data_IF_504746607513
#
_entry.id   IF_504746607513
#
_cell.length_a   1.000
_cell.length_b   1.000
_cell.length_c   1.000
_cell.angle_alpha   90.00
_cell.angle_beta   90.00
_cell.angle_gamma   90.00
#
_symmetry.space_group_name_H-M   'P 1'
#
loop_
_entity.id
_entity.type
_entity.pdbx_description
1 polymer ?
#
# COMPACT_ATOMS: atom_id res chain seq x y z
N UNK A 1 50.35 56.45 -14.22
CA UNK A 1 50.42 54.73 -14.91
C UNK A 1 50.15 54.23 -13.64
N UNK A 2 50.89 54.68 -12.30
CA UNK A 2 50.81 53.67 -11.23
C UNK A 2 49.05 53.79 -10.29
N UNK A 3 48.67 54.81 -10.37
CA UNK A 3 47.26 54.77 -9.72
C UNK A 3 46.37 54.03 -11.19
N UNK A 4 45.89 53.52 -12.03
CA UNK A 4 45.40 52.50 -12.77
C UNK A 4 45.65 51.19 -11.68
N UNK A 5 47.05 50.65 -11.88
CA UNK A 5 47.49 49.32 -11.38
C UNK A 5 46.55 49.77 -9.48
N UNK A 6 47.25 50.54 -8.81
CA UNK A 6 46.37 50.23 -7.43
C UNK A 6 44.64 50.32 -7.59
N UNK A 7 43.72 50.70 -8.49
CA UNK A 7 42.22 50.75 -9.23
C UNK A 7 42.16 49.49 -9.42
N UNK A 8 42.93 48.72 -10.56
CA UNK A 8 42.69 47.07 -10.59
C UNK A 8 43.07 46.31 -9.75
N UNK A 9 44.02 46.72 -8.50
CA UNK A 9 43.97 45.85 -7.21
C UNK A 9 43.46 45.82 -6.00
N UNK A 10 42.63 47.37 -6.39
CA UNK A 10 41.28 47.65 -5.37
C UNK A 10 40.24 47.08 -5.88
N UNK A 11 39.77 47.21 -7.30
CA UNK A 11 38.92 46.07 -7.84
C UNK A 11 38.41 44.96 -7.41
N UNK A 12 37.76 44.50 -6.15
CA UNK A 12 37.42 43.25 -6.33
C UNK A 12 37.39 42.41 -6.94
N UNK A 13 38.75 41.44 -7.23
CA UNK A 13 38.53 40.36 -8.54
C UNK A 13 37.44 39.96 -8.53
N UNK A 14 36.62 39.58 -9.59
CA UNK A 14 35.41 39.37 -9.59
C UNK A 14 34.52 37.90 -8.88
N UNK A 15 35.93 37.21 -8.29
CA UNK A 15 35.20 36.15 -7.25
C UNK A 15 33.71 36.21 -6.73
N UNK A 16 33.42 37.40 -6.67
CA UNK A 16 32.18 37.69 -5.36
C UNK A 16 30.97 37.07 -7.07
N UNK A 17 31.24 37.97 -8.06
CA UNK A 17 30.29 37.40 -8.91
C UNK A 17 30.56 35.87 -9.64
N UNK A 18 31.82 35.29 -9.73
CA UNK A 18 32.20 33.86 -10.25
C UNK A 18 31.53 33.17 -9.32
N UNK A 19 31.97 33.00 -7.77
CA UNK A 19 31.65 32.60 -6.67
C UNK A 19 29.69 32.52 -6.64
N UNK A 20 29.09 33.65 -6.81
CA UNK A 20 27.38 33.33 -6.98
C UNK A 20 26.83 32.57 -8.48
N UNK A 21 27.54 32.98 -9.46
CA UNK A 21 27.24 31.87 -10.41
C UNK A 21 27.50 30.83 -10.44
N UNK A 22 28.50 30.36 -9.59
CA UNK A 22 28.62 28.79 -9.28
C UNK A 22 27.78 28.58 -8.32
N UNK A 23 27.34 28.73 -7.44
CA UNK A 23 26.03 28.35 -6.40
C UNK A 23 24.76 28.45 -7.25
N UNK A 24 25.14 29.23 -8.23
CA UNK A 24 23.44 29.79 -8.99
C UNK A 24 23.69 28.28 -9.86
N UNK A 25 24.60 27.85 -10.33
CA UNK A 25 24.26 26.50 -11.46
C UNK A 25 24.27 25.00 -10.38
N UNK A 26 25.03 25.31 -9.59
CA UNK A 26 25.00 23.91 -8.48
C UNK A 26 23.53 23.46 -8.33
N UNK A 27 22.92 24.82 -7.61
CA UNK A 27 21.56 25.26 -7.50
C UNK A 27 20.65 24.42 -8.47
N UNK A 28 20.33 25.34 -9.64
CA UNK A 28 20.38 24.57 -10.54
C UNK A 28 19.98 23.36 -10.90
N UNK A 29 21.21 22.74 -11.07
CA UNK A 29 21.82 21.17 -11.19
C UNK A 29 20.71 20.18 -9.89
N UNK A 30 20.96 20.73 -8.92
CA UNK A 30 20.79 20.19 -7.68
C UNK A 30 19.08 20.00 -7.73
N UNK A 31 18.52 21.62 -8.11
CA UNK A 31 16.70 21.28 -8.71
C UNK A 31 16.38 20.24 -9.38
N UNK A 32 17.31 20.40 -10.59
CA UNK A 32 16.99 19.52 -11.91
C UNK A 32 16.89 17.43 -11.84
N UNK A 33 18.27 17.50 -10.69
CA UNK A 33 17.59 16.49 -10.21
C UNK A 33 16.92 15.95 -9.38
N UNK A 34 16.69 17.12 -8.33
CA UNK A 34 15.30 16.27 -7.31
C UNK A 34 13.90 16.69 -8.05
N UNK A 35 13.69 17.12 -9.25
CA UNK A 35 12.97 17.39 -10.63
C UNK A 35 12.63 15.64 -11.11
N UNK A 36 14.03 15.28 -11.13
CA UNK A 36 13.92 14.22 -12.57
C UNK A 36 13.51 12.52 -11.18
N UNK A 37 13.87 13.02 -10.17
CA UNK A 37 13.76 12.00 -8.77
C UNK A 37 12.07 12.05 -8.43
N UNK A 38 11.34 12.87 -8.65
CA UNK A 38 9.92 13.84 -8.11
C UNK A 38 9.01 12.77 -9.12
N UNK A 39 9.43 12.91 -10.09
CA UNK A 39 8.92 12.16 -11.13
C UNK A 39 8.65 10.39 -11.43
N UNK A 40 10.43 10.15 -10.59
CA UNK A 40 10.38 8.70 -10.83
C UNK A 40 9.33 8.43 -9.18
N UNK A 41 9.79 8.86 -8.25
CA UNK A 41 8.82 8.63 -7.37
C UNK A 41 7.09 8.74 -7.32
N UNK A 42 6.78 9.55 -8.39
CA UNK A 42 5.60 9.53 -8.66
C UNK A 42 4.82 8.48 -9.74
N UNK A 43 5.92 7.95 -10.63
CA UNK A 43 5.62 6.59 -11.42
C UNK A 43 5.88 5.75 -10.35
N UNK A 44 6.67 5.40 -9.14
CA UNK A 44 7.27 4.10 -8.76
C UNK A 44 5.63 4.18 -7.76
N UNK A 45 5.14 5.32 -7.08
CA UNK A 45 3.75 5.17 -6.51
C UNK A 45 2.31 4.90 -7.46
N UNK A 46 2.45 5.48 -8.56
CA UNK A 46 1.23 5.37 -9.77
C UNK A 46 1.29 3.59 -9.64
N UNK A 47 2.66 3.01 -10.00
CA UNK A 47 3.01 1.77 -9.89
C UNK A 47 2.71 0.66 -8.57
N UNK A 48 2.72 0.99 -7.61
CA UNK A 48 2.55 0.37 -6.47
C UNK A 48 0.93 0.41 -5.92
N UNK A 49 0.23 1.96 -6.43
CA UNK A 49 -1.04 1.97 -5.96
C UNK A 49 -1.59 1.18 -7.11
N UNK A 50 -1.05 1.15 -8.15
CA UNK A 50 -2.02 -0.53 -9.54
C UNK A 50 -1.70 -1.56 -9.44
N UNK A 51 -0.43 -2.00 -8.55
CA UNK A 51 -0.27 -3.51 -7.73
C UNK A 51 -1.14 -3.50 -6.87
N UNK A 52 -1.38 -2.81 -6.19
CA UNK A 52 -2.13 -2.73 -4.39
C UNK A 52 -3.72 -3.34 -5.28
N UNK A 53 -3.88 -2.49 -5.64
CA UNK A 53 -5.56 -2.97 -6.28
C UNK A 53 -5.82 -4.18 -7.22
N UNK A 54 -4.53 -4.15 -7.69
CA UNK A 54 -4.79 -5.50 -8.32
C UNK A 54 -4.53 -7.31 -7.36
N UNK A 55 -4.05 -6.65 -5.92
CA UNK A 55 -3.61 -7.69 -4.99
C UNK A 55 -5.21 -7.74 -4.57
N UNK A 56 -6.32 -6.77 -4.19
CA UNK A 56 -7.55 -6.84 -3.76
C UNK A 56 -8.27 -7.16 -4.69
N UNK A 57 -8.23 -7.25 -5.47
CA UNK A 57 -9.20 -7.63 -6.57
C UNK A 57 -8.78 -8.87 -6.89
N UNK A 58 -7.56 -9.20 -6.54
CA UNK A 58 -7.31 -11.01 -6.46
C UNK A 58 -7.96 -11.76 -5.20
N UNK A 59 -7.51 -10.76 -4.37
CA UNK A 59 -8.25 -11.14 -2.31
C UNK A 59 -9.75 -11.44 -2.85
N UNK A 60 -10.95 -10.39 -3.57
CA UNK A 60 -12.23 -10.54 -3.35
C UNK A 60 -12.09 -11.84 -4.29
N UNK A 61 -11.58 -12.08 -5.12
CA UNK A 61 -11.85 -12.95 -5.97
C UNK A 61 -11.86 -14.39 -5.31
N UNK A 62 -10.80 -14.57 -4.62
CA UNK A 62 -10.34 -15.53 -3.82
C UNK A 62 -11.53 -16.16 -2.39
N UNK A 63 -11.91 -14.26 -1.98
CA UNK A 63 -12.97 -14.71 -1.12
C UNK A 63 -14.43 -15.71 -1.77
N UNK A 64 -14.94 -14.71 -2.95
CA UNK A 64 -15.77 -15.44 -3.52
C UNK A 64 -15.88 -16.57 -4.44
N UNK A 65 -14.61 -17.58 -4.39
CA UNK A 65 -14.27 -19.02 -4.43
C UNK A 65 -14.75 -19.63 -3.05
N UNK A 66 -13.88 -19.08 -2.13
CA UNK A 66 -14.26 -19.39 -0.85
C UNK A 66 -15.23 -19.60 -0.26
N UNK A 67 -16.18 -18.45 -0.39
CA UNK A 67 -17.98 -18.74 0.17
C UNK A 67 -18.36 -19.90 -1.05
N UNK A 68 -18.53 -19.73 -2.14
CA UNK A 68 -18.72 -20.85 -3.05
C UNK A 68 -18.76 -22.02 -2.95
N UNK A 69 -17.13 -22.75 -2.15
CA UNK A 69 -16.75 -23.65 -1.97
C UNK A 69 -17.51 -24.27 -0.68
N UNK A 70 -17.50 -23.14 0.53
CA UNK A 70 -18.15 -23.76 1.92
C UNK A 70 -19.75 -23.85 1.72
N UNK A 71 -20.17 -22.85 0.53
CA UNK A 71 -21.93 -23.17 0.59
C UNK A 71 -21.71 -24.52 -0.02
N UNK A 72 -20.96 -25.45 -1.11
CA UNK A 72 -20.65 -26.37 -1.70
C UNK A 72 -20.75 -27.50 -0.98
N UNK A 73 -19.55 -26.93 -0.14
CA UNK A 73 -19.35 -28.18 1.38
C UNK A 73 -20.78 -28.55 2.20
N UNK A 74 -21.35 -26.74 2.47
CA UNK A 74 -22.96 -27.16 3.43
C UNK A 74 -23.80 -28.17 2.24
N UNK A 75 -23.48 -27.93 1.27
CA UNK A 75 -25.04 -28.79 0.39
C UNK A 75 -24.97 -30.02 0.93
N UNK A 76 -23.58 -30.60 0.75
CA UNK A 76 -23.12 -31.70 0.31
C UNK A 76 -23.49 -32.32 2.26
N UNK A 77 -23.30 -31.52 2.83
CA UNK A 77 -23.33 -31.66 4.78
C UNK A 77 -25.06 -32.18 4.73
N UNK A 78 -25.47 -31.03 4.31
CA UNK A 78 -27.29 -31.40 4.24
C UNK A 78 -27.63 -32.42 3.79
N UNK A 79 -27.27 -32.89 2.25
CA UNK A 79 -28.01 -34.24 1.84
C UNK A 79 -27.56 -35.00 2.72
N UNK A 80 -26.65 -35.32 3.20
CA UNK A 80 -25.85 -36.34 4.55
C UNK A 80 -26.91 -36.43 5.59
N UNK A 81 -27.55 -35.37 6.04
CA UNK A 81 -27.99 -35.26 7.18
C UNK A 81 -29.79 -35.70 6.87
N UNK A 82 -30.27 -35.89 5.89
CA UNK A 82 -31.44 -36.12 5.53
C UNK A 82 -31.63 -37.77 5.40
N UNK A 83 -30.65 -38.51 5.07
CA UNK A 83 -30.59 -39.93 4.81
C UNK A 83 -30.91 -40.88 6.11
N UNK A 84 -31.43 -42.01 6.15
CA UNK A 84 -31.29 -42.94 6.89
C UNK A 84 -30.17 -43.73 6.82
N UNK A 85 -30.01 -44.55 8.11
CA UNK A 85 -28.55 -45.21 7.88
C UNK A 85 -28.16 -45.88 6.92
N UNK A 86 -28.82 -46.80 5.94
CA UNK A 86 -27.85 -47.69 5.07
C UNK A 86 -27.72 -46.65 4.00
N UNK A 87 -28.70 -45.19 3.94
CA UNK A 87 -28.45 -44.82 2.65
C UNK A 87 -27.37 -43.65 2.71
N UNK A 88 -27.10 -43.40 4.20
CA UNK A 88 -26.17 -42.72 4.89
C UNK A 88 -24.91 -43.38 4.20
N UNK A 89 -24.56 -44.66 4.81
CA UNK A 89 -22.96 -45.19 4.51
C UNK A 89 -22.74 -45.31 2.65
N UNK A 90 -23.70 -45.25 1.75
CA UNK A 90 -23.61 -45.20 0.54
C UNK A 90 -23.08 -43.63 0.15
N UNK A 91 -24.43 -42.84 0.63
CA UNK A 91 -24.00 -41.64 0.87
C UNK A 91 -22.57 -40.45 1.06
N UNK A 92 -22.09 -41.12 2.05
CA UNK A 92 -20.99 -40.58 2.96
C UNK A 92 -19.15 -41.32 1.96
N UNK A 93 -19.69 -42.73 1.21
CA UNK A 93 -18.86 -43.46 0.01
C UNK A 93 -18.54 -42.30 -0.69
N UNK A 94 -19.83 -42.00 -1.35
CA UNK A 94 -19.62 -41.53 -2.76
C UNK A 94 -19.75 -39.98 -2.68
N UNK A 95 -19.55 -39.47 -1.38
CA UNK A 95 -19.21 -38.20 -1.52
C UNK A 95 -17.88 -38.37 -0.51
N UNK A 96 -17.12 -39.20 -0.16
CA UNK A 96 -15.94 -38.41 0.46
C UNK A 96 -14.75 -38.21 0.02
N UNK A 97 -14.69 -39.09 -1.67
CA UNK A 97 -13.96 -38.16 -2.21
C UNK A 97 -13.64 -36.73 -3.20
N UNK A 98 -14.97 -36.62 -2.85
CA UNK A 98 -15.66 -34.82 -3.10
C UNK A 98 -15.21 -34.05 -1.98
N UNK A 99 -15.45 -34.11 -1.13
CA UNK A 99 -15.17 -33.61 0.38
C UNK A 99 -13.63 -33.47 0.56
N UNK A 100 -13.02 -34.35 -0.19
CA UNK A 100 -11.46 -34.43 -0.04
C UNK A 100 -11.20 -33.50 -0.82
N UNK A 101 -11.50 -33.34 -1.48
CA UNK A 101 -10.78 -32.63 -2.72
C UNK A 101 -11.39 -31.46 -2.41
N UNK A 102 -12.69 -31.27 -2.10
CA UNK A 102 -12.73 -29.58 -1.92
C UNK A 102 -12.29 -28.98 -0.69
N UNK A 103 -11.91 -30.15 0.45
CA UNK A 103 -10.90 -29.31 1.55
C UNK A 103 -9.54 -28.98 1.02
N UNK A 104 -8.91 -29.67 0.10
CA UNK A 104 -8.01 -29.29 -0.62
C UNK A 104 -7.87 -28.17 -1.22
N UNK A 105 -8.94 -28.11 -2.34
CA UNK A 105 -9.02 -26.85 -2.76
C UNK A 105 -9.09 -25.71 -1.74
N UNK A 106 -9.72 -25.95 -0.90
CA UNK A 106 -10.25 -24.61 0.19
C UNK A 106 -8.74 -24.19 0.86
N UNK A 107 -7.99 -25.31 1.40
CA UNK A 107 -6.62 -25.48 2.17
C UNK A 107 -5.82 -24.36 0.76
N UNK A 108 -5.58 -24.76 0.00
CA UNK A 108 -4.93 -24.18 -1.43
C UNK A 108 -5.44 -22.60 -1.45
N UNK A 109 -6.82 -21.81 -1.42
CA UNK A 109 -7.09 -20.54 -1.62
C UNK A 109 -6.46 -20.47 -0.49
N UNK A 110 -6.92 -20.40 0.97
CA UNK A 110 -6.20 -19.75 2.37
C UNK A 110 -4.69 -19.80 2.29
N UNK A 111 -4.16 -21.08 1.81
CA UNK A 111 -2.54 -20.67 1.92
C UNK A 111 -2.29 -19.32 0.78
N UNK A 112 -3.15 -19.33 -0.59
CA UNK A 112 -2.80 -17.96 -1.82
C UNK A 112 -3.65 -16.66 -1.07
N UNK A 113 -4.90 -16.82 -0.83
CA UNK A 113 -4.97 -15.73 0.58
C UNK A 113 -3.97 -15.01 1.13
N UNK A 114 -3.31 -16.13 2.08
CA UNK A 114 -2.42 -15.53 2.98
C UNK A 114 -1.34 -14.83 2.24
N UNK A 115 -0.61 -14.95 1.19
CA UNK A 115 0.51 -14.37 0.31
C UNK A 115 -0.17 -13.37 -0.47
N UNK A 116 -1.12 -13.17 -0.53
CA UNK A 116 -1.72 -11.71 -1.40
C UNK A 116 -2.02 -11.17 0.10
N UNK A 117 -2.28 -11.37 1.17
CA UNK A 117 -2.67 -10.55 2.20
C UNK A 117 -1.11 -10.26 2.36
N UNK A 118 0.24 -10.95 2.56
CA UNK A 118 1.10 -10.72 3.07
C UNK A 118 1.88 -9.28 1.50
N UNK A 119 1.53 -10.10 1.04
CA UNK A 119 2.03 -8.77 -0.24
C UNK A 119 1.37 -7.95 -0.45
N UNK A 120 -0.10 -7.32 -0.49
CA UNK A 120 -0.55 -6.47 -0.36
C UNK A 120 -0.53 -5.35 0.81
N UNK A 121 0.05 -6.39 2.39
CA UNK A 121 0.71 -5.41 3.33
C UNK A 121 1.54 -4.85 2.84
N UNK A 122 3.06 -5.41 2.29
CA UNK A 122 4.67 -4.99 1.80
C UNK A 122 4.21 -3.60 1.23
N UNK A 123 3.56 -3.97 -0.08
CA UNK A 123 3.16 -2.72 -0.82
C UNK A 123 2.33 -1.73 -0.07
N UNK A 124 1.52 -1.85 0.70
CA UNK A 124 0.88 -0.59 1.44
C UNK A 124 2.26 -0.25 2.10
N UNK A 125 3.22 -0.52 2.70
CA UNK A 125 3.76 -0.10 3.43
C UNK A 125 5.27 0.22 2.35
N UNK A 126 5.36 0.10 1.95
CA UNK A 126 6.29 0.55 0.57
C UNK A 126 5.77 2.18 0.27
N UNK A 127 3.79 2.13 -0.58
CA UNK A 127 3.72 3.22 -0.82
C UNK A 127 3.46 4.29 0.28
N UNK A 128 3.40 3.49 1.54
CA UNK A 128 3.53 4.97 2.77
C UNK A 128 4.92 5.44 2.27
N UNK A 129 5.91 4.81 2.81
CA UNK A 129 7.51 5.17 2.56
C UNK A 129 7.60 6.47 1.35
N UNK A 130 7.39 5.91 0.09
CA UNK A 130 7.30 6.64 -1.31
C UNK A 130 6.84 7.74 -0.97
N UNK A 131 5.27 8.15 -0.20
CA UNK A 131 4.45 9.47 -0.43
C UNK A 131 5.17 10.38 0.77
N UNK A 132 5.91 9.40 1.30
CA UNK A 132 6.89 10.08 2.57
C UNK A 132 8.17 11.06 2.35
N UNK A 133 8.69 10.01 1.24
CA UNK A 133 9.68 10.09 0.37
C UNK A 133 9.69 11.39 -0.52
N UNK A 134 8.29 11.32 -1.24
CA UNK A 134 8.05 12.32 -2.38
C UNK A 134 7.52 13.64 -1.39
N UNK A 135 7.03 13.23 -0.14
CA UNK A 135 6.83 14.71 0.34
C UNK A 135 7.78 15.56 1.04
N UNK A 136 9.40 14.89 1.01
CA UNK A 136 10.28 14.99 1.74
C UNK A 136 10.85 16.13 0.46
N UNK A 137 11.46 15.27 -0.63
CA UNK A 137 11.61 15.82 -1.75
C UNK A 137 11.45 16.95 -2.39
N UNK A 138 9.53 17.16 -2.42
CA UNK A 138 9.15 18.86 -2.65
C UNK A 138 9.20 19.54 -1.64
N UNK A 139 9.44 19.04 -0.10
CA UNK A 139 9.68 20.41 0.53
C UNK A 139 11.24 21.09 0.26
N UNK A 140 12.54 19.98 -0.02
CA UNK A 140 13.80 20.36 0.03
C UNK A 140 13.59 21.14 -1.58
N UNK A 141 12.96 21.06 -2.33
CA UNK A 141 12.79 21.74 -3.37
C UNK A 141 12.66 22.79 -4.11
N UNK A 142 11.54 22.93 -2.62
CA UNK A 142 10.32 24.41 -2.31
C UNK A 142 11.92 25.40 -1.42
N UNK A 143 12.51 24.57 -0.60
CA UNK A 143 13.26 25.62 -0.14
C UNK A 143 14.50 26.06 -1.01
N UNK A 144 14.75 25.00 -1.98
CA UNK A 144 16.11 25.76 -3.02
C UNK A 144 15.31 26.22 -3.94
N UNK A 145 13.88 26.24 -4.03
CA UNK A 145 13.53 27.17 -5.30
C UNK A 145 13.33 28.49 -4.31
N UNK A 146 13.28 28.95 -3.24
CA UNK A 146 13.12 30.22 -2.50
C UNK A 146 14.23 30.89 -2.45
N UNK A 147 15.60 29.78 -2.05
CA UNK A 147 16.51 30.41 -1.99
C UNK A 147 17.24 31.01 -3.53
N UNK A 148 16.91 30.40 -4.49
CA UNK A 148 17.24 30.44 -5.72
C UNK A 148 16.37 31.96 -6.44
N UNK A 149 14.98 32.31 -6.15
CA UNK A 149 14.36 33.47 -6.47
C UNK A 149 14.81 34.41 -5.67
N UNK A 150 15.35 34.68 -5.02
CA UNK A 150 15.26 35.04 -3.64
C UNK A 150 13.97 35.27 -2.42
N UNK A 151 14.12 35.74 -1.30
CA UNK A 151 13.09 35.78 -0.08
C UNK A 151 11.81 36.87 -0.87
N UNK A 152 12.19 37.65 -2.10
CA UNK A 152 11.39 38.61 -2.15
C UNK A 152 10.12 37.88 -2.36
N UNK A 153 9.59 36.46 -2.92
CA UNK A 153 8.37 35.68 -3.09
C UNK A 153 7.32 35.10 -1.65
N UNK A 154 8.75 35.25 -0.52
CA UNK A 154 8.27 34.62 0.83
C UNK A 154 7.25 35.21 1.71
N UNK A 155 6.84 36.39 1.47
CA UNK A 155 5.99 37.22 1.62
C UNK A 155 4.18 36.96 0.88
N UNK A 156 3.96 35.81 1.77
CA UNK A 156 2.64 35.34 2.04
C UNK A 156 1.94 33.74 2.70
N UNK A 157 3.14 33.15 2.41
CA UNK A 157 2.79 31.83 3.08
C UNK A 157 3.67 31.46 4.16
N UNK A 158 3.44 32.43 5.58
CA UNK A 158 4.15 32.24 6.93
C UNK A 158 3.39 33.25 7.68
N UNK A 159 2.52 32.60 8.68
CA UNK A 159 1.93 33.02 9.94
C UNK A 159 0.03 33.74 9.76
N UNK A 160 -0.24 32.60 9.79
CA UNK A 160 -1.37 32.90 10.25
C UNK A 160 -1.68 31.49 10.97
N UNK A 161 -1.73 31.86 11.72
CA UNK A 161 -2.73 30.62 13.01
C UNK A 161 -4.01 30.65 12.71
N UNK A 162 -4.40 30.10 11.43
CA UNK A 162 -6.29 30.71 11.44
C UNK A 162 -6.05 29.23 11.31
N UNK A 163 -6.84 28.19 12.21
CA UNK A 163 -7.86 27.11 12.33
C UNK A 163 -9.15 27.46 11.05
N UNK A 164 -8.84 26.82 10.00
CA UNK A 164 -9.78 27.20 8.83
C UNK A 164 -9.10 26.67 7.69
N UNK A 165 -9.88 25.35 7.28
CA UNK A 165 -9.52 25.00 5.68
C UNK A 165 -9.51 25.77 4.70
N UNK A 166 -8.59 25.39 4.58
CA UNK A 166 -7.40 25.24 2.85
C UNK A 166 -7.35 23.56 2.77
N UNK A 167 -8.67 22.78 1.93
CA UNK A 167 -8.36 23.55 0.32
C UNK A 167 -7.54 22.28 -0.12
N UNK A 168 -6.77 21.52 0.06
CA UNK A 168 -6.18 20.67 -0.77
C UNK A 168 -7.43 19.59 -1.18
N UNK A 169 -8.32 19.64 -2.48
CA UNK A 169 -9.20 18.59 -2.55
C UNK A 169 -8.52 17.55 -3.52
N UNK A 170 -8.96 16.64 -3.27
CA UNK A 170 -9.06 15.26 -4.32
C UNK A 170 -7.74 14.23 -3.95
N UNK A 171 -8.02 13.40 -3.15
CA UNK A 171 -7.82 12.12 -2.95
C UNK A 171 -7.97 11.53 -1.59
N UNK A 172 -8.95 12.09 -0.76
CA UNK A 172 -8.66 11.20 0.47
C UNK A 172 -9.38 9.71 0.19
N UNK A 173 -8.54 9.07 -0.56
CA UNK A 173 -8.64 7.65 -0.54
C UNK A 173 -7.46 7.37 0.53
N UNK A 174 -7.74 7.48 1.51
CA UNK A 174 -6.81 6.90 2.56
C UNK A 174 -6.31 6.11 2.76
N UNK A 175 -6.69 4.84 1.60
CA UNK A 175 -5.61 4.02 1.20
C UNK A 175 -5.85 3.18 2.21
N UNK A 176 -6.79 2.64 2.97
CA UNK A 176 -6.22 2.04 4.67
C UNK A 176 -6.49 0.77 4.20
N UNK A 177 -5.61 0.03 3.87
CA UNK A 177 -5.67 -1.48 3.37
C UNK A 177 -6.38 -2.16 4.66
N UNK A 178 -7.58 -2.30 4.70
CA UNK A 178 -8.01 -3.15 5.76
C UNK A 178 -8.02 -4.08 5.13
N UNK A 179 -7.09 -5.13 6.06
CA UNK A 179 -6.91 -6.39 6.45
C UNK A 179 -8.00 -6.62 6.53
N UNK A 180 -8.97 -7.67 5.71
CA UNK A 180 -10.62 -8.19 5.26
C UNK A 180 -9.75 -9.07 6.54
N UNK A 181 -9.85 -9.06 7.44
CA UNK A 181 -9.57 -9.98 8.63
C UNK A 181 -11.39 -10.28 9.31
N UNK A 182 -11.46 -11.38 8.35
CA UNK A 182 -13.11 -12.73 8.50
C UNK A 182 -12.33 -13.67 9.43
N UNK A 183 -13.04 -13.01 10.35
CA UNK A 183 -12.81 -14.17 11.85
C UNK A 183 -12.44 -15.24 11.64
N UNK A 184 -11.79 -16.02 12.60
CA UNK A 184 -11.42 -17.52 11.99
C UNK A 184 -12.31 -17.78 12.01
N UNK A 185 -12.87 -18.85 11.22
CA UNK A 185 -13.66 -20.08 11.11
C UNK A 185 -13.86 -20.59 12.67
N UNK A 186 -15.10 -20.38 13.10
CA UNK A 186 -15.65 -21.18 14.37
C UNK A 186 -15.11 -22.53 14.00
N UNK A 187 -14.02 -23.25 15.05
CA UNK A 187 -13.47 -24.18 14.97
C UNK A 187 -15.05 -25.39 15.58
N UNK A 188 -15.37 -26.05 14.68
CA UNK A 188 -16.70 -27.27 14.86
C UNK A 188 -16.13 -28.00 15.06
N UNK A 189 -15.16 -28.34 16.60
CA UNK A 189 -14.68 -29.40 17.10
C UNK A 189 -16.45 -30.38 17.31
N UNK A 190 -15.89 -31.08 16.38
CA UNK A 190 -16.77 -32.66 16.90
C UNK A 190 -17.18 -32.79 18.14
N UNK A 191 -17.94 -32.94 18.93
CA UNK A 191 -18.43 -33.25 19.86
C UNK A 191 -19.05 -34.45 19.90
N UNK A 192 -18.17 -35.66 19.84
CA UNK A 192 -18.49 -37.28 20.41
C UNK A 192 -19.11 -37.08 21.33
N UNK A 193 -20.55 -36.80 21.56
CA UNK A 193 -21.09 -37.14 22.67
C UNK A 193 -21.97 -38.64 22.87
N UNK A 194 -20.99 -39.17 23.56
CA UNK A 194 -21.00 -40.40 24.30
C UNK A 194 -22.28 -40.49 24.77
N UNK A 195 -22.92 -41.40 23.89
CA UNK A 195 -24.33 -42.01 24.34
C UNK A 195 -23.65 -43.24 25.13
N UNK A 196 -22.95 -43.21 26.03
CA UNK A 196 -22.94 -44.92 26.42
C UNK A 196 -24.22 -45.22 27.05
N UNK A 197 -25.13 -45.90 26.53
CA UNK A 197 -26.75 -46.28 26.80
C UNK A 197 -26.43 -47.27 28.53
N UNK A 198 -27.02 -46.08 29.14
CA UNK A 198 -27.47 -47.02 30.02
C UNK A 198 -28.69 -47.60 29.88
N UNK A 199 -28.66 -48.99 30.15
CA UNK A 199 -29.86 -50.04 30.60
C UNK A 199 -30.29 -51.10 28.94
N UNK A 200 -29.72 -51.84 29.58
CA UNK A 200 -30.60 -53.07 29.71
C UNK A 200 -29.96 -54.56 29.99
#
# INVERSE_FOLDING_TARGET
MVWEWAFRWLKPRSGVEDKKASEEILAYETLRKAQTELKRLENDIETNTGTLRQCEEALDSLFHKELQLREGLEGILMEMHDHTSVDLENTIRNNSDGIASLQQILMHIQRKRGKLHDQGYRLYIQLQCLKAEKKGVVKSTNMLLSRLLGSGLAVQNGMGEEDGKEGEQGDDDDGSWRAVVHSPPVSVSFIEEYREKEGS
#
